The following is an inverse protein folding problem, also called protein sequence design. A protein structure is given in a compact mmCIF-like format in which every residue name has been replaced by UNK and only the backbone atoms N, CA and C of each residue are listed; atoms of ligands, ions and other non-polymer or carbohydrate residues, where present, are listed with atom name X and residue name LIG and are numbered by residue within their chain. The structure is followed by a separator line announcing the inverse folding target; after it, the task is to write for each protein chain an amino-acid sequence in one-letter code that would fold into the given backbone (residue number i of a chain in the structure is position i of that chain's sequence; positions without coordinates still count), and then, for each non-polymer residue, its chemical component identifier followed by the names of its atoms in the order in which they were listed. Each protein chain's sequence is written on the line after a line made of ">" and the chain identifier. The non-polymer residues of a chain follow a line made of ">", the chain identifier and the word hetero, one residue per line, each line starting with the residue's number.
data_IF_353770036177
#
_entry.id   IF_353770036177
#
_cell.length_a   1.000
_cell.length_b   1.000
_cell.length_c   1.000
_cell.angle_alpha   90.00
_cell.angle_beta   90.00
_cell.angle_gamma   90.00
#
_symmetry.space_group_name_H-M   'P 1'
#
loop_
_entity.id
_entity.type
_entity.pdbx_description
1 polymer ?
#
# COMPACT_ATOMS: atom_id res chain seq x y z
N UNK A 1 -0.55 8.59 -4.50
CA UNK A 1 -2.00 9.04 -5.33
C UNK A 1 -2.28 8.93 -6.44
N UNK A 2 -2.53 8.75 -7.56
CA UNK A 2 -3.08 9.07 -8.90
C UNK A 2 -2.54 10.11 -9.12
N UNK A 3 -2.22 9.87 -11.05
CA UNK A 3 -1.15 11.18 -11.49
C UNK A 3 -2.10 12.72 -11.41
N UNK A 4 -3.83 13.01 -11.08
CA UNK A 4 -4.65 13.77 -10.70
C UNK A 4 -3.91 14.37 -9.55
N UNK A 5 -3.48 13.67 -8.59
CA UNK A 5 -3.02 14.12 -7.09
C UNK A 5 -1.60 14.77 -7.06
N UNK A 6 -0.97 15.05 -8.41
CA UNK A 6 0.17 15.56 -8.26
C UNK A 6 0.35 17.48 -7.57
N UNK A 7 -1.02 17.96 -8.30
CA UNK A 7 -1.38 19.41 -7.73
C UNK A 7 -2.41 20.20 -6.87
N UNK A 8 -2.39 18.04 -6.10
CA UNK A 8 -3.16 18.14 -5.10
C UNK A 8 -3.22 19.25 -3.54
N UNK A 9 -1.73 19.43 -3.47
CA UNK A 9 -1.12 20.01 -1.94
C UNK A 9 -1.86 21.59 -2.64
N UNK A 10 -2.52 21.95 -3.42
CA UNK A 10 -3.01 23.50 -3.73
C UNK A 10 -4.07 23.34 -4.47
N UNK A 11 -4.80 21.99 -4.83
CA UNK A 11 -6.51 22.03 -5.37
C UNK A 11 -6.86 20.33 -5.03
N UNK A 12 -8.39 20.02 -4.98
CA UNK A 12 -8.67 18.73 -4.45
C UNK A 12 -9.73 18.65 -5.87
N UNK A 13 -9.72 17.96 -6.82
CA UNK A 13 -10.90 17.74 -7.43
C UNK A 13 -11.62 16.25 -7.39
N UNK A 14 -12.82 16.16 -6.69
CA UNK A 14 -13.18 14.81 -6.07
C UNK A 14 -13.65 13.70 -6.84
N UNK A 15 -13.56 14.32 -8.15
CA UNK A 15 -13.67 13.35 -9.59
C UNK A 15 -12.61 12.69 -9.96
N UNK A 16 -11.80 13.08 -9.92
CA UNK A 16 -10.44 12.31 -10.46
C UNK A 16 -9.09 12.24 -8.97
N UNK A 17 -9.42 12.98 -8.17
CA UNK A 17 -8.45 12.84 -7.42
C UNK A 17 -8.40 11.67 -6.83
N UNK A 18 -7.07 10.58 -6.33
CA UNK A 18 -8.06 9.07 -5.74
C UNK A 18 -6.24 9.00 -4.75
N UNK A 19 -6.77 8.32 -3.53
CA UNK A 19 -5.88 7.78 -2.86
C UNK A 19 -5.39 6.30 -3.16
N UNK A 20 -4.04 6.45 -3.34
CA UNK A 20 -3.55 4.62 -3.60
C UNK A 20 -2.48 3.87 -2.91
N UNK A 21 -2.27 3.13 -2.72
CA UNK A 21 -1.90 2.35 -1.58
C UNK A 21 -2.10 1.01 -1.33
N UNK A 22 -1.33 0.16 -0.67
CA UNK A 22 -0.58 -0.98 -1.12
C UNK A 22 -1.57 -1.98 0.07
N UNK A 23 -2.21 -3.14 -0.51
CA UNK A 23 -3.13 -3.80 0.07
C UNK A 23 -1.72 -5.17 0.83
N UNK A 24 -2.62 -4.53 2.27
CA UNK A 24 -2.30 -5.22 3.28
C UNK A 24 -1.96 -6.73 3.50
N UNK A 25 -2.42 -7.45 2.74
CA UNK A 25 -2.64 -8.99 2.24
C UNK A 25 -1.64 -8.79 1.56
N UNK A 26 -1.80 -8.10 0.02
CA UNK A 26 -0.40 -8.04 -0.82
C UNK A 26 1.06 -7.89 -0.57
N UNK A 27 1.41 -7.12 1.06
CA UNK A 27 2.60 -6.95 1.65
C UNK A 27 2.89 -8.08 1.90
N UNK A 28 1.49 -9.33 2.57
CA UNK A 28 1.95 -10.29 3.74
C UNK A 28 2.49 -11.29 2.84
N UNK A 29 2.21 -11.52 1.33
CA UNK A 29 2.15 -12.26 0.41
C UNK A 29 3.18 -12.15 -0.53
N UNK A 30 3.64 -11.03 -0.24
CA UNK A 30 5.07 -10.89 -0.96
C UNK A 30 6.15 -11.31 -0.02
N UNK A 31 5.78 -11.11 1.63
CA UNK A 31 6.85 -11.36 2.32
C UNK A 31 7.09 -12.58 2.42
N UNK A 32 5.98 -13.25 2.26
CA UNK A 32 6.20 -14.81 2.74
C UNK A 32 6.63 -15.62 1.14
N UNK A 33 6.10 -15.44 0.36
CA UNK A 33 6.22 -16.21 -1.33
C UNK A 33 7.38 -15.90 -1.82
N UNK A 34 7.45 -14.64 -2.05
CA UNK A 34 8.27 -13.75 -2.73
C UNK A 34 9.89 -13.66 -2.02
N UNK A 35 9.71 -13.29 -1.08
CA UNK A 35 11.33 -12.91 -0.34
C UNK A 35 11.72 -13.87 1.04
N UNK A 36 10.64 -14.80 1.16
CA UNK A 36 11.30 -16.04 2.17
C UNK A 36 11.04 -15.39 3.98
N UNK A 37 10.13 -14.07 3.98
CA UNK A 37 10.69 -13.72 5.36
C UNK A 37 9.66 -13.88 5.93
N UNK A 38 9.32 -15.08 6.25
CA UNK A 38 7.76 -15.52 6.89
C UNK A 38 7.90 -15.70 8.80
N UNK A 39 9.18 -15.48 9.32
CA UNK A 39 9.40 -15.22 10.62
C UNK A 39 8.92 -13.53 11.10
N UNK A 40 9.13 -12.80 9.76
CA UNK A 40 9.25 -10.79 9.88
C UNK A 40 7.19 -10.83 9.55
N UNK A 41 6.89 -11.52 8.70
CA UNK A 41 5.35 -11.73 8.21
C UNK A 41 4.37 -12.19 9.06
N UNK A 42 4.90 -12.96 10.55
CA UNK A 42 4.97 -13.49 11.22
C UNK A 42 4.80 -12.74 12.54
N UNK A 43 5.66 -12.10 13.20
CA UNK A 43 5.70 -11.33 13.83
C UNK A 43 4.41 -9.54 13.70
N UNK A 44 4.50 -8.82 12.26
CA UNK A 44 3.28 -8.69 12.01
C UNK A 44 1.80 -8.57 12.18
N UNK A 45 1.58 -9.66 11.91
CA UNK A 45 0.17 -10.32 12.72
C UNK A 45 0.36 -11.06 13.96
N UNK A 46 1.41 -10.73 14.88
CA UNK A 46 1.22 -11.38 16.33
C UNK A 46 1.42 -12.56 16.41
N UNK A 47 2.10 -13.54 15.76
CA UNK A 47 1.93 -14.91 15.62
C UNK A 47 3.47 -15.02 15.95
#
# INVERSE_FOLDING_TARGET
>A
GNIHSLGGAFWFDARNNRAVAVHSGAILESLSKVYGATDLAREIMGQ
#
